data_IF_533775483055
#
_entry.id   IF_533775483055
#
_cell.length_a   1.000
_cell.length_b   1.000
_cell.length_c   1.000
_cell.angle_alpha   90.00
_cell.angle_beta   90.00
_cell.angle_gamma   90.00
#
_symmetry.space_group_name_H-M   'P 1'
#
loop_
_entity.id
_entity.type
_entity.pdbx_description
1 polymer ?
#
# COMPACT_ATOMS: atom_id res chain seq x y z
N UNK A 1 -2.24 -5.17 4.73
CA UNK A 1 -3.59 -4.39 4.31
C UNK A 1 -4.09 -4.48 5.38
N UNK A 2 -5.57 -3.12 4.59
CA UNK A 2 -6.39 -2.78 5.99
C UNK A 2 -7.47 -4.21 5.93
N UNK A 3 -7.32 -4.70 7.34
CA UNK A 3 -7.48 -5.74 8.25
C UNK A 3 -9.18 -5.57 8.81
N UNK A 4 -10.32 -6.21 8.21
CA UNK A 4 -11.38 -6.01 9.13
C UNK A 4 -11.48 -6.36 10.53
N UNK A 5 -11.64 -5.12 11.16
CA UNK A 5 -11.14 -5.94 12.76
C UNK A 5 -12.97 -6.76 13.07
N UNK A 6 -14.26 -6.69 12.22
CA UNK A 6 -15.27 -7.97 11.99
C UNK A 6 -15.65 -8.01 11.08
N UNK A 7 -16.72 -8.68 10.00
CA UNK A 7 -17.45 -9.09 9.19
C UNK A 7 -18.51 -8.15 9.08
N UNK A 8 -18.64 -6.97 9.57
CA UNK A 8 -19.60 -6.21 9.47
C UNK A 8 -19.53 -5.11 8.50
N UNK A 9 -20.36 -4.67 7.59
CA UNK A 9 -20.35 -3.59 6.82
C UNK A 9 -19.39 -2.29 7.23
N UNK A 10 -19.73 -1.85 8.26
CA UNK A 10 -19.23 -0.51 8.80
C UNK A 10 -17.65 -1.15 8.55
N UNK A 11 -16.66 -2.12 9.29
CA UNK A 11 -15.53 -2.29 9.49
C UNK A 11 -14.90 -2.74 7.70
N UNK A 12 -15.59 -3.07 6.70
CA UNK A 12 -15.85 -3.02 5.08
C UNK A 12 -15.72 -1.57 4.96
N UNK A 13 -16.60 -1.08 5.09
CA UNK A 13 -16.27 0.76 4.39
C UNK A 13 -15.19 1.51 5.17
N UNK A 14 -15.01 0.69 6.62
CA UNK A 14 -13.68 1.50 7.21
C UNK A 14 -12.18 1.03 6.70
N UNK A 15 -12.01 -0.33 6.42
CA UNK A 15 -10.67 -0.54 5.56
C UNK A 15 -10.63 -0.16 3.90
N UNK A 16 -12.36 0.25 3.18
CA UNK A 16 -11.69 0.84 2.01
C UNK A 16 -11.80 2.29 2.69
N UNK A 17 -12.07 3.05 3.19
CA UNK A 17 -11.71 4.34 3.65
C UNK A 17 -10.50 4.49 3.73
N UNK A 18 -9.57 4.09 4.50
CA UNK A 18 -8.09 3.37 4.75
C UNK A 18 -7.34 3.19 3.77
N UNK A 19 -7.89 2.50 2.77
CA UNK A 19 -6.97 2.43 1.53
C UNK A 19 -7.41 3.83 0.42
N UNK A 20 -8.32 4.25 0.14
CA UNK A 20 -8.86 5.48 0.06
C UNK A 20 -7.93 6.76 0.10
N UNK A 21 -7.51 7.08 1.48
CA UNK A 21 -6.86 8.11 2.03
C UNK A 21 -5.38 7.70 1.79
N UNK A 22 -4.51 6.51 2.05
CA UNK A 22 -3.56 5.43 1.51
C UNK A 22 -2.80 6.24 0.48
N UNK A 23 -3.60 4.55 -0.55
CA UNK A 23 -3.16 4.52 -1.84
C UNK A 23 -3.86 5.24 -2.74
N UNK A 24 -5.47 5.20 -2.77
CA UNK A 24 -5.92 6.00 -3.22
C UNK A 24 -6.45 6.98 -3.73
N UNK A 25 -5.55 8.09 -2.65
CA UNK A 25 -5.21 9.55 -2.57
C UNK A 25 -4.40 9.82 -3.86
N UNK A 26 -3.51 9.32 -4.24
CA UNK A 26 -2.18 9.81 -4.67
C UNK A 26 -2.69 8.91 -6.12
N UNK A 27 -2.75 7.49 -6.18
CA UNK A 27 -2.98 6.14 -7.41
C UNK A 27 -4.49 7.22 -8.16
N UNK A 28 -5.49 6.91 -7.93
CA UNK A 28 -6.61 7.91 -8.58
C UNK A 28 -6.57 8.76 -9.31
N UNK A 29 -6.43 10.01 -8.67
CA UNK A 29 -5.90 11.43 -9.64
C UNK A 29 -5.30 10.48 -10.83
N UNK A 30 -4.11 9.63 -10.58
CA UNK A 30 -3.13 9.37 -11.86
C UNK A 30 -3.42 8.41 -12.83
N UNK A 31 -4.58 7.50 -12.59
CA UNK A 31 -5.15 6.43 -13.02
C UNK A 31 -6.80 7.00 -13.87
N UNK A 32 -7.42 7.57 -12.69
CA UNK A 32 -9.04 7.81 -12.94
C UNK A 32 -9.32 9.47 -13.24
N UNK A 33 -7.89 9.56 -13.46
CA UNK A 33 -8.41 11.51 -12.87
C UNK A 33 -9.30 12.33 -12.35
N UNK A 34 -9.80 11.48 -11.17
CA UNK A 34 -10.62 11.78 -10.10
C UNK A 34 -9.91 11.38 -8.58
N UNK A 35 -10.54 12.20 -7.28
CA UNK A 35 -10.16 11.40 -6.55
C UNK A 35 -11.05 10.42 -5.81
N UNK A 36 -10.55 8.88 -5.08
CA UNK A 36 -11.49 7.81 -4.84
C UNK A 36 -12.87 8.70 -4.07
N UNK A 37 -13.72 8.24 -4.40
CA UNK A 37 -15.22 8.50 -4.20
C UNK A 37 -15.57 8.64 -2.58
N UNK A 38 -14.71 7.56 -1.80
CA UNK A 38 -14.51 7.61 -0.31
C UNK A 38 -14.06 8.98 0.19
N UNK A 39 -12.89 9.95 -0.48
CA UNK A 39 -12.69 11.08 0.21
C UNK A 39 -13.37 11.84 -0.41
N UNK A 40 -14.24 11.88 -1.58
CA UNK A 40 -14.91 12.72 -1.96
C UNK A 40 -16.41 12.63 -0.91
N UNK A 41 -16.75 11.59 -0.40
CA UNK A 41 -18.03 12.08 0.71
C UNK A 41 -17.54 12.31 1.74
N UNK A 42 -15.71 11.89 2.17
CA UNK A 42 -15.89 12.24 3.58
C UNK A 42 -15.31 14.04 3.66
N UNK A 43 -14.67 14.38 2.77
CA UNK A 43 -14.27 15.69 2.99
C UNK A 43 -14.49 17.09 1.99
N UNK A 44 -15.67 16.05 1.17
CA UNK A 44 -16.85 17.11 0.56
C UNK A 44 -16.01 18.12 -0.18
N UNK A 45 -16.67 19.66 -0.08
CA UNK A 45 -15.76 20.48 -0.69
C UNK A 45 -14.97 21.18 -0.36
N UNK A 46 -14.41 20.62 1.02
CA UNK A 46 -12.37 20.91 1.34
C UNK A 46 -11.55 20.17 0.32
N UNK A 47 -11.95 19.03 -0.53
CA UNK A 47 -11.52 18.30 -1.46
C UNK A 47 -11.15 18.81 -2.63
N UNK A 48 -10.44 19.78 -3.29
CA UNK A 48 -10.17 20.33 -4.17
C UNK A 48 -10.79 19.41 -5.93
N UNK A 49 -11.20 20.20 -6.67
CA UNK A 49 -11.93 19.52 -8.13
C UNK A 49 -10.53 19.50 -9.23
N UNK A 50 -10.20 19.14 -9.75
CA UNK A 50 -9.31 18.89 -11.07
C UNK A 50 -10.56 19.58 -12.28
N UNK A 51 -10.03 20.61 -13.14
CA UNK A 51 -10.53 21.44 -13.78
C UNK A 51 -10.62 20.17 -15.10
N UNK A 52 -11.05 20.41 -16.17
CA UNK A 52 -10.88 19.52 -17.46
C UNK A 52 -9.79 19.10 -17.91
N UNK A 53 -8.79 20.47 -18.24
CA UNK A 53 -7.82 20.46 -18.14
C UNK A 53 -6.54 19.38 -17.95
N UNK A 54 -6.94 19.54 -16.41
CA UNK A 54 -5.70 18.93 -15.50
C UNK A 54 -6.25 17.25 -15.55
N UNK A 55 -7.36 16.93 -15.58
CA UNK A 55 -7.92 15.72 -15.69
C UNK A 55 -7.48 14.85 -17.04
N UNK A 56 -7.06 15.40 -18.03
CA UNK A 56 -7.15 14.96 -19.44
C UNK A 56 -5.28 15.11 -19.24
N UNK A 57 -4.82 16.06 -18.45
CA UNK A 57 -3.33 15.54 -18.27
C UNK A 57 -2.66 14.39 -17.49
N UNK A 58 -3.62 14.77 -16.69
CA UNK A 58 -3.17 12.72 -15.47
C UNK A 58 -3.64 11.41 -15.29
N UNK A 59 -4.49 11.83 -16.71
CA UNK A 59 -5.53 10.38 -17.12
C UNK A 59 -4.30 9.66 -17.86
N UNK A 60 -4.04 8.52 -17.19
CA UNK A 60 -2.97 7.33 -17.25
C UNK A 60 -1.30 7.78 -17.64
N UNK A 61 -1.11 8.59 -16.68
CA UNK A 61 0.20 9.66 -16.95
C UNK A 61 1.09 8.53 -15.91
N UNK A 62 0.81 7.80 -15.62
CA UNK A 62 1.94 6.75 -15.08
C UNK A 62 1.85 5.51 -15.17
N UNK A 63 3.15 4.91 -15.95
CA UNK A 63 3.82 3.54 -16.14
C UNK A 63 3.27 2.21 -15.20
N UNK A 64 3.84 2.97 -14.05
CA UNK A 64 3.51 2.16 -12.64
C UNK A 64 2.97 2.17 -11.49
N UNK A 65 3.05 1.40 -10.44
CA UNK A 65 3.01 2.12 -9.02
C UNK A 65 4.00 1.70 -8.16
N UNK A 66 4.50 2.73 -7.11
CA UNK A 66 5.54 2.03 -5.90
C UNK A 66 4.76 1.90 -5.06
N UNK A 67 5.01 1.45 -4.06
CA UNK A 67 4.64 0.71 -2.95
C UNK A 67 6.13 0.73 -1.45
N UNK A 68 5.52 1.50 -0.70
CA UNK A 68 6.63 1.81 0.44
C UNK A 68 6.04 2.44 1.88
N UNK A 69 6.42 1.14 2.88
CA UNK A 69 6.07 1.86 4.23
C UNK A 69 6.97 1.16 5.50
N UNK A 70 8.12 1.98 5.90
CA UNK A 70 8.84 1.60 6.55
C UNK A 70 8.38 1.35 8.23
N UNK A 71 7.45 1.74 8.25
CA UNK A 71 6.85 1.83 9.87
C UNK A 71 5.79 0.99 10.52
N UNK A 72 5.57 -0.10 9.61
CA UNK A 72 4.41 -0.92 10.10
C UNK A 72 4.69 -2.29 11.10
N UNK A 73 3.88 -3.08 11.66
CA UNK A 73 4.16 -4.70 11.88
C UNK A 73 4.71 -5.50 10.70
N UNK A 74 5.65 -6.37 11.01
CA UNK A 74 5.76 -7.48 10.44
C UNK A 74 4.18 -8.65 10.57
N UNK A 75 3.80 -7.97 8.85
CA UNK A 75 2.45 -8.37 8.48
C UNK A 75 3.13 -9.18 6.89
N UNK A 76 3.55 -10.34 6.63
CA UNK A 76 3.59 -11.09 5.11
C UNK A 76 2.72 -10.93 4.24
N UNK A 77 1.59 -11.93 4.61
CA UNK A 77 0.29 -11.77 3.73
C UNK A 77 -0.22 -10.47 3.77
N UNK A 78 0.27 -9.75 4.07
CA UNK A 78 -0.62 -8.00 3.91
C UNK A 78 -0.03 -7.63 2.42
N UNK A 79 0.99 -8.11 2.48
CA UNK A 79 1.72 -7.71 0.86
C UNK A 79 1.17 -8.51 -0.18
N UNK A 80 0.74 -10.02 -0.35
CA UNK A 80 0.38 -10.36 -1.16
C UNK A 80 -1.72 -10.23 -1.28
N UNK A 81 -2.23 -9.78 -0.06
CA UNK A 81 -3.38 -9.28 -0.01
C UNK A 81 -3.50 -7.90 -0.77
N UNK A 82 -2.46 -7.01 -0.63
CA UNK A 82 -2.59 -5.61 -1.65
C UNK A 82 -2.02 -6.03 -2.87
N UNK A 83 -1.30 -6.65 -3.22
CA UNK A 83 -1.24 -6.90 -4.78
C UNK A 83 -2.31 -7.28 -5.33
N UNK A 84 -3.16 -8.09 -4.36
CA UNK A 84 -4.75 -8.48 -4.94
C UNK A 84 -5.37 -7.48 -5.19
N UNK A 85 -5.23 -6.37 -4.27
CA UNK A 85 -5.99 -5.71 -4.29
C UNK A 85 -5.75 -4.89 -5.20
N UNK A 86 -4.72 -4.36 -5.81
CA UNK A 86 -3.92 -2.88 -6.65
C UNK A 86 -4.40 -4.01 -8.05
N UNK A 87 -4.37 -5.16 -8.15
CA UNK A 87 -4.60 -5.93 -9.48
C UNK A 87 -5.86 -5.66 -10.01
N UNK A 88 -6.73 -6.05 -8.86
CA UNK A 88 -8.21 -5.82 -9.07
C UNK A 88 -8.28 -4.43 -9.42
N UNK A 89 -8.25 -3.46 -8.85
CA UNK A 89 -8.34 -1.61 -8.53
C UNK A 89 -8.09 -1.41 -9.65
N UNK A 90 -6.82 -1.49 -10.63
CA UNK A 90 -6.06 -0.71 -11.36
C UNK A 90 -5.97 -1.47 -12.54
N UNK A 91 -6.14 -2.89 -12.91
CA UNK A 91 -6.26 -3.23 -14.26
C UNK A 91 -5.02 -3.96 -13.88
N UNK A 92 -4.71 -4.92 -13.52
CA UNK A 92 -3.28 -5.41 -13.50
C UNK A 92 -1.95 -4.62 -13.80
N UNK A 93 -1.67 -3.06 -13.69
CA UNK A 93 -1.30 -2.17 -14.15
C UNK A 93 0.14 -2.79 -13.70
N UNK A 94 1.48 -2.56 -14.55
CA UNK A 94 2.98 -3.14 -14.08
C UNK A 94 2.90 -2.56 -12.74
N UNK A 95 3.79 -3.18 -11.88
CA UNK A 95 4.30 -3.00 -10.09
C UNK A 95 5.31 -2.99 -10.04
N UNK A 96 6.07 -2.15 -9.15
CA UNK A 96 7.19 -2.11 -8.76
C UNK A 96 7.43 -2.34 -6.77
N UNK A 97 7.96 -3.10 -6.28
CA UNK A 97 8.14 -3.00 -4.38
C UNK A 97 9.66 -1.99 -4.93
N UNK A 98 9.19 -1.00 -4.65
CA UNK A 98 10.33 0.09 -4.70
C UNK A 98 11.08 -0.12 -2.91
N UNK A 99 10.23 -0.05 -1.93
CA UNK A 99 10.50 -0.77 -0.80
C UNK A 99 10.11 -1.31 0.12
N UNK A 100 10.68 -2.10 0.68
CA UNK A 100 10.50 -3.54 1.72
C UNK A 100 11.70 -3.75 2.15
N UNK A 101 11.26 -3.52 3.61
CA UNK A 101 12.57 -3.62 4.76
C UNK A 101 12.29 -3.70 5.95
N UNK A 102 13.16 -3.87 6.78
CA UNK A 102 13.09 -4.20 8.43
C UNK A 102 14.07 -3.84 9.00
N UNK A 103 14.56 -2.49 10.05
CA UNK A 103 14.98 -2.16 10.92
C UNK A 103 14.88 -3.23 12.35
N UNK A 104 15.85 -3.40 13.03
CA UNK A 104 15.83 -3.84 14.21
C UNK A 104 15.29 -2.95 15.40
N UNK A 105 14.73 -2.67 16.23
CA UNK A 105 14.36 -2.00 17.34
C UNK A 105 15.30 -2.00 17.72
N UNK A 106 16.38 -0.77 18.54
CA UNK A 106 17.07 -0.58 19.40
C UNK A 106 16.26 -0.56 20.90
N UNK A 107 16.78 -1.96 21.14
CA UNK A 107 16.40 -1.97 22.63
C UNK A 107 17.17 -2.94 23.80
N UNK A 108 18.60 -2.94 22.67
CA UNK A 108 19.74 -2.76 24.44
C UNK A 108 21.02 -2.50 22.92
N UNK A 109 22.21 -2.88 23.99
CA UNK A 109 23.63 -2.16 23.52
C UNK A 109 23.71 -3.99 23.25
N UNK A 110 23.23 -3.76 21.73
CA UNK A 110 23.60 -5.53 21.17
C UNK A 110 25.10 -5.55 20.62
N UNK A 111 25.64 -6.22 21.36
CA UNK A 111 27.02 -6.38 20.67
C UNK A 111 26.91 -6.40 18.87
N UNK A 112 28.68 -5.81 18.59
CA UNK A 112 29.07 -5.22 17.10
C UNK A 112 28.70 -6.82 16.48
N UNK A 113 29.22 -7.78 16.82
CA UNK A 113 28.64 -9.27 16.65
C UNK A 113 27.62 -9.63 16.42
N UNK A 114 26.41 -9.54 17.32
CA UNK A 114 25.13 -9.29 16.62
C UNK A 114 24.65 -8.79 15.88
N UNK A 115 25.11 -7.35 15.74
CA UNK A 115 24.51 -6.41 14.61
C UNK A 115 25.02 -7.45 13.22
N UNK A 116 26.42 -8.39 12.95
CA UNK A 116 26.64 -8.97 12.16
C UNK A 116 25.52 -9.77 11.42
N UNK A 117 24.90 -10.62 12.16
CA UNK A 117 23.58 -11.82 12.00
C UNK A 117 21.97 -11.27 12.17
N UNK A 118 22.26 -10.37 11.00
CA UNK A 118 20.60 -9.98 10.97
C UNK A 118 19.61 -11.23 10.26
N UNK A 119 19.74 -12.03 11.11
CA UNK A 119 18.42 -13.54 11.25
C UNK A 119 17.04 -12.53 10.94
N UNK A 120 16.97 -11.83 11.75
CA UNK A 120 15.51 -10.96 11.47
C UNK A 120 15.12 -10.57 9.96
N UNK A 121 15.99 -9.35 9.56
CA UNK A 121 15.82 -9.07 8.34
C UNK A 121 16.03 -10.24 7.39
N UNK A 122 16.60 -11.41 7.34
CA UNK A 122 16.68 -12.62 6.90
C UNK A 122 15.09 -13.40 6.30
N UNK A 123 14.87 -13.47 8.00
CA UNK A 123 13.35 -14.33 7.97
C UNK A 123 12.49 -13.65 6.93
N UNK A 124 12.29 -12.08 7.25
CA UNK A 124 11.23 -10.68 6.95
C UNK A 124 11.17 -10.70 5.51
N UNK A 125 12.61 -11.06 4.81
CA UNK A 125 12.34 -10.70 3.83
C UNK A 125 12.31 -12.07 2.90
N UNK A 126 12.57 -13.40 3.60
CA UNK A 126 11.74 -14.74 3.10
C UNK A 126 10.17 -15.00 3.07
N UNK A 127 9.83 -14.36 4.13
CA UNK A 127 8.20 -14.12 4.45
C UNK A 127 7.85 -13.45 3.10
N UNK A 128 8.17 -11.76 2.98
CA UNK A 128 7.54 -11.20 2.14
C UNK A 128 7.72 -11.37 0.85
N UNK A 129 8.93 -12.41 0.54
CA UNK A 129 9.29 -12.57 -1.02
C UNK A 129 8.50 -13.81 -1.66
N UNK A 130 8.08 -14.84 -0.24
CA UNK A 130 7.09 -16.15 -0.52
C UNK A 130 5.82 -15.27 -0.69
N UNK A 131 5.24 -14.15 -0.05
CA UNK A 131 3.67 -14.08 -0.02
C UNK A 131 3.95 -13.21 -1.56
N UNK A 132 4.70 -12.72 -2.19
CA UNK A 132 4.35 -12.06 -3.23
C UNK A 132 4.70 -12.77 -4.06
N UNK A 133 5.63 -14.09 -4.13
CA UNK A 133 5.63 -14.94 -5.08
C UNK A 133 4.21 -15.98 -5.11
N UNK A 134 3.31 -15.62 -4.47
CA UNK A 134 2.08 -16.63 -4.04
C UNK A 134 1.01 -15.68 -5.21
N UNK A 135 1.14 -14.35 -4.73
CA UNK A 135 0.21 -13.61 -5.35
C UNK A 135 0.37 -13.07 -6.42
N UNK A 136 1.87 -13.29 -6.98
CA UNK A 136 2.04 -13.28 -8.51
C UNK A 136 2.02 -14.46 -9.13
N UNK A 137 1.87 -15.65 -8.79
CA UNK A 137 1.62 -16.83 -9.48
C UNK A 137 -0.25 -16.94 -9.98
#
# INVERSE_FOLDING_TARGET
>A
MYELLTDDDRDQKAANGGLAFYIGWVSDPLIFADYPSEMRRYLGHQLPRFSNAERKFMANSIDYIATGIAILPVVPRGIGEMIGYLKKRYNNKPMFITENGYSEPEMQEVGVQDIKRDVKRIEFQKMYLSSLAEAIR
#
